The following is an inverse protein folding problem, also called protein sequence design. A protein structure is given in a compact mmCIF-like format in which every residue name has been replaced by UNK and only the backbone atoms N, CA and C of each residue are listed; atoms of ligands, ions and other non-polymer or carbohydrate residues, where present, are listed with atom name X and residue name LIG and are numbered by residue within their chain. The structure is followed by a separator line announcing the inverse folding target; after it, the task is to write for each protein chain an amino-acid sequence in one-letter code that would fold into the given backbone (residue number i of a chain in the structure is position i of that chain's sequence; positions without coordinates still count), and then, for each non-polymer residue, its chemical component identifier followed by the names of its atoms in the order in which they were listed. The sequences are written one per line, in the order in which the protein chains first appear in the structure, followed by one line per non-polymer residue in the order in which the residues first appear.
data_IF_067733861826
#
_entry.id   IF_067733861826
#
_cell.length_a   1.000
_cell.length_b   1.000
_cell.length_c   1.000
_cell.angle_alpha   90.00
_cell.angle_beta   90.00
_cell.angle_gamma   90.00
#
_symmetry.space_group_name_H-M   'P 1'
#
loop_
_entity.id
_entity.type
_entity.pdbx_description
1 polymer ?
#
# COMPACT_ATOMS: atom_id res chain seq x y z
N UNK A 1 -30.09 3.51 -13.72
CA UNK A 1 -29.10 2.49 -13.27
C UNK A 1 -28.03 2.97 -13.88
N UNK A 2 -26.56 3.00 -13.58
CA UNK A 2 -25.36 2.55 -13.74
C UNK A 2 -24.83 1.34 -13.77
N UNK A 3 -24.15 1.32 -15.10
CA UNK A 3 -23.82 0.23 -15.51
C UNK A 3 -22.00 -0.07 -15.85
N UNK A 4 -21.51 -1.14 -15.26
CA UNK A 4 -19.65 -1.17 -15.08
C UNK A 4 -19.15 -0.69 -16.83
N UNK A 5 -20.05 -1.29 -17.92
CA UNK A 5 -19.48 -1.03 -18.83
C UNK A 5 -19.58 0.82 -19.77
N UNK A 6 -20.33 1.54 -18.98
CA UNK A 6 -20.34 2.86 -19.03
C UNK A 6 -19.12 3.63 -18.74
N UNK A 7 -18.20 3.05 -18.27
CA UNK A 7 -17.11 3.66 -17.56
C UNK A 7 -15.96 2.89 -18.65
N UNK A 8 -15.84 1.83 -19.19
CA UNK A 8 -15.07 1.47 -20.20
C UNK A 8 -14.50 2.57 -21.01
N UNK A 9 -13.08 2.37 -21.65
CA UNK A 9 -12.47 3.48 -22.33
C UNK A 9 -11.24 2.59 -22.85
N UNK A 10 -10.43 2.78 -23.64
CA UNK A 10 -8.86 2.46 -23.99
C UNK A 10 -7.86 3.18 -22.98
N UNK A 11 -7.23 2.75 -22.25
CA UNK A 11 -6.43 2.90 -22.23
C UNK A 11 -5.17 2.30 -22.12
N UNK A 12 -4.58 3.21 -23.24
CA UNK A 12 -3.13 2.82 -23.88
C UNK A 12 -2.04 2.68 -22.75
N UNK A 13 -0.95 1.33 -22.89
CA UNK A 13 0.30 1.12 -21.77
C UNK A 13 0.86 2.25 -21.71
N UNK A 14 1.14 2.46 -23.26
CA UNK A 14 2.40 3.96 -22.88
C UNK A 14 2.07 5.00 -22.32
N UNK A 15 0.85 4.99 -21.64
CA UNK A 15 -0.05 5.94 -20.97
C UNK A 15 0.18 6.32 -19.26
N UNK A 16 0.85 4.64 -19.03
CA UNK A 16 1.08 4.36 -17.72
C UNK A 16 2.45 5.16 -17.25
N UNK A 17 2.46 5.55 -16.16
CA UNK A 17 4.06 5.61 -15.44
C UNK A 17 4.58 4.33 -14.17
N UNK A 18 5.35 4.12 -15.06
CA UNK A 18 6.58 3.25 -14.12
C UNK A 18 6.80 3.71 -13.00
N UNK A 19 7.18 4.94 -13.01
CA UNK A 19 8.05 5.61 -12.23
C UNK A 19 7.24 6.83 -11.64
N UNK A 20 7.27 7.86 -10.30
CA UNK A 20 6.71 8.99 -10.10
C UNK A 20 7.42 10.07 -10.85
N UNK A 21 7.39 11.18 -10.55
CA UNK A 21 8.02 12.21 -10.51
C UNK A 21 9.54 12.75 -9.81
N UNK A 22 10.37 13.10 -10.49
CA UNK A 22 11.21 13.32 -9.77
C UNK A 22 10.87 14.03 -8.14
N UNK A 23 10.07 15.23 -8.66
CA UNK A 23 9.78 15.96 -7.32
C UNK A 23 8.14 15.31 -7.16
N UNK A 24 7.51 15.38 -5.96
CA UNK A 24 6.42 14.79 -5.46
C UNK A 24 5.23 15.57 -6.54
N UNK A 25 5.23 17.06 -6.27
CA UNK A 25 4.37 18.39 -6.61
C UNK A 25 4.30 18.53 -8.03
N UNK A 26 5.55 17.92 -8.62
CA UNK A 26 5.12 18.20 -10.05
C UNK A 26 4.68 17.17 -10.87
N UNK A 27 4.02 16.13 -10.04
CA UNK A 27 2.90 15.70 -11.27
C UNK A 27 2.07 16.31 -11.89
N UNK A 28 1.29 16.06 -13.01
CA UNK A 28 0.62 17.03 -13.68
C UNK A 28 -0.85 16.73 -12.78
N UNK A 29 -1.78 17.52 -12.82
CA UNK A 29 -3.17 17.90 -12.34
C UNK A 29 -4.29 18.42 -12.70
N UNK A 30 -5.03 17.49 -13.16
CA UNK A 30 -6.46 17.58 -14.23
C UNK A 30 -7.27 18.60 -12.80
N UNK A 31 -7.82 19.59 -13.27
CA UNK A 31 -8.98 19.94 -13.12
C UNK A 31 -9.87 20.71 -12.83
N UNK A 32 -11.16 20.01 -12.68
CA UNK A 32 -12.65 19.63 -13.44
C UNK A 32 -13.42 20.77 -12.71
N UNK A 33 -14.14 21.41 -13.27
CA UNK A 33 -15.27 22.39 -12.63
C UNK A 33 -16.23 21.91 -13.47
N UNK A 34 -17.16 21.45 -12.48
CA UNK A 34 -18.31 20.89 -12.96
C UNK A 34 -19.37 22.21 -13.26
N UNK A 35 -19.28 22.95 -12.19
CA UNK A 35 -20.43 24.02 -12.50
C UNK A 35 -20.27 25.16 -13.66
N UNK A 36 -18.79 24.95 -14.04
CA UNK A 36 -18.60 25.84 -15.08
C UNK A 36 -18.19 24.68 -16.78
N UNK A 37 -18.18 23.47 -16.14
CA UNK A 37 -17.64 22.71 -17.44
C UNK A 37 -16.76 23.01 -17.82
N UNK A 38 -15.54 23.07 -17.34
CA UNK A 38 -14.13 23.32 -18.01
C UNK A 38 -13.12 22.48 -17.17
N UNK A 39 -12.11 22.25 -17.86
CA UNK A 39 -11.17 21.87 -17.37
C UNK A 39 -9.55 21.56 -17.98
N UNK A 40 -9.00 22.05 -16.55
CA UNK A 40 -7.71 22.85 -16.71
C UNK A 40 -6.62 21.44 -16.30
N UNK A 41 -5.18 21.68 -17.26
CA UNK A 41 -4.52 21.34 -16.88
C UNK A 41 -3.12 22.11 -16.03
N UNK A 42 -2.90 21.43 -14.52
CA UNK A 42 -1.40 22.57 -14.05
C UNK A 42 -0.90 21.36 -13.41
N UNK A 43 -0.15 21.37 -13.19
CA UNK A 43 0.56 20.49 -11.95
C UNK A 43 0.37 20.77 -10.48
N UNK A 44 0.33 19.62 -9.38
CA UNK A 44 0.19 19.50 -8.13
C UNK A 44 0.62 20.52 -7.29
N UNK A 45 1.97 20.70 -7.17
CA UNK A 45 2.26 22.43 -6.63
C UNK A 45 1.23 23.27 -6.75
N UNK A 46 0.04 23.56 -7.93
CA UNK A 46 -0.81 24.51 -8.29
C UNK A 46 -1.54 24.69 -7.34
N UNK A 47 -1.70 23.51 -6.41
CA UNK A 47 -2.84 23.21 -5.47
C UNK A 47 -3.26 24.27 -4.43
N UNK A 48 -2.08 24.86 -4.57
CA UNK A 48 -2.39 26.48 -3.40
C UNK A 48 -2.99 27.27 -4.13
N UNK A 49 -3.48 27.50 -5.32
CA UNK A 49 -4.00 28.86 -5.50
C UNK A 49 -5.80 28.55 -5.47
N UNK A 50 -5.68 27.16 -4.97
CA UNK A 50 -7.50 26.91 -4.59
C UNK A 50 -7.68 26.40 -3.46
N UNK A 51 -7.10 26.85 -2.73
CA UNK A 51 -7.35 26.64 -0.88
C UNK A 51 -6.77 28.08 -0.13
N UNK A 52 -7.83 28.43 0.69
CA UNK A 52 -7.61 29.48 1.45
C UNK A 52 -7.50 29.94 3.18
N UNK A 53 -7.68 30.12 3.82
CA UNK A 53 -7.97 29.91 5.42
C UNK A 53 -8.82 29.76 5.67
N UNK A 54 -10.11 29.65 4.89
CA UNK A 54 -11.43 29.57 5.27
C UNK A 54 -11.28 27.37 5.28
N UNK A 55 -10.48 26.71 4.22
CA UNK A 55 -10.75 25.64 4.07
C UNK A 55 -9.85 24.59 5.04
N UNK A 56 -10.29 23.46 4.81
CA UNK A 56 -9.81 22.40 6.00
C UNK A 56 -9.37 21.42 5.03
N UNK A 57 -8.08 20.94 5.40
CA UNK A 57 -7.69 19.75 4.50
C UNK A 57 -7.48 18.46 5.37
N UNK A 58 -8.18 17.72 4.94
CA UNK A 58 -8.18 16.44 5.58
C UNK A 58 -7.37 15.78 5.13
N UNK A 59 -6.15 14.76 5.94
CA UNK A 59 -5.12 14.52 5.81
C UNK A 59 -5.50 12.87 6.19
N UNK A 60 -5.10 11.83 5.70
CA UNK A 60 -5.13 10.17 5.77
C UNK A 60 -3.20 10.11 6.53
N UNK A 61 -3.32 9.83 7.20
CA UNK A 61 -1.70 9.84 8.46
C UNK A 61 -1.68 8.29 8.44
N UNK A 62 -2.02 7.44 7.81
CA UNK A 62 -1.97 5.39 7.81
C UNK A 62 -0.42 5.69 6.72
N UNK A 63 -0.09 4.46 7.65
CA UNK A 63 1.46 4.35 6.81
C UNK A 63 1.21 2.72 6.54
N UNK A 64 2.10 2.55 5.49
CA UNK A 64 2.31 1.16 5.05
C UNK A 64 3.01 0.13 5.17
N UNK A 65 2.91 -0.31 5.92
CA UNK A 65 3.37 -1.72 6.69
C UNK A 65 4.12 -2.25 5.44
N UNK A 66 5.37 -2.53 5.16
CA UNK A 66 6.29 -3.82 4.57
C UNK A 66 5.42 -5.47 4.49
N UNK A 67 4.21 -5.49 3.49
CA UNK A 67 3.39 -6.40 4.38
C UNK A 67 4.31 -7.88 3.17
N UNK A 68 4.67 -7.60 2.45
CA UNK A 68 4.98 -8.64 0.89
C UNK A 68 6.34 -9.47 1.62
N UNK A 69 6.38 -10.58 2.26
CA UNK A 69 7.73 -11.45 2.47
C UNK A 69 7.84 -12.35 1.25
N UNK A 70 9.30 -12.41 0.98
CA UNK A 70 9.71 -13.56 0.08
C UNK A 70 10.50 -14.71 0.97
N UNK A 71 10.35 -16.20 0.56
CA UNK A 71 11.09 -17.04 1.57
C UNK A 71 11.38 -18.02 0.54
N UNK A 72 11.22 -19.34 1.09
CA UNK A 72 11.50 -20.20 0.89
C UNK A 72 11.13 -21.63 1.49
N UNK A 73 10.27 -22.64 1.23
CA UNK A 73 10.18 -23.65 1.91
C UNK A 73 10.35 -24.61 2.23
N UNK A 74 10.33 -25.26 3.50
CA UNK A 74 11.74 -26.25 3.89
C UNK A 74 11.09 -27.18 3.22
N UNK A 75 12.86 -28.31 3.26
CA UNK A 75 12.89 -29.43 2.81
C UNK A 75 13.28 -29.15 0.93
N UNK A 76 11.98 -28.34 0.55
CA UNK A 76 11.85 -28.41 -0.80
C UNK A 76 12.62 -27.22 -1.51
N UNK A 77 12.75 -25.70 -0.84
CA UNK A 77 13.63 -24.63 -1.15
C UNK A 77 12.89 -23.96 -2.18
N UNK A 78 11.75 -24.66 -2.08
CA UNK A 78 10.82 -23.82 -3.08
C UNK A 78 10.19 -22.19 -2.92
N UNK A 79 10.39 -22.28 -3.77
CA UNK A 79 10.17 -20.09 -3.64
C UNK A 79 9.03 -20.17 -3.30
N UNK A 80 8.50 -19.37 -2.17
CA UNK A 80 6.86 -18.35 -1.65
C UNK A 80 7.40 -17.41 -1.46
N UNK A 81 5.86 -16.56 -1.47
CA UNK A 81 5.60 -15.49 -1.51
C UNK A 81 4.41 -15.13 -0.36
N UNK A 82 4.85 -15.03 0.81
CA UNK A 82 3.78 -14.01 1.86
C UNK A 82 3.32 -12.80 1.86
N UNK A 83 2.17 -12.49 1.97
CA UNK A 83 1.37 -11.39 2.18
C UNK A 83 1.22 -11.60 3.31
N UNK A 84 1.20 -10.24 4.23
CA UNK A 84 0.68 -9.94 5.54
C UNK A 84 -0.42 -8.95 6.01
N UNK A 85 -1.23 -10.19 6.35
CA UNK A 85 -2.88 -8.86 6.41
C UNK A 85 -3.24 -8.34 7.61
N UNK A 86 -3.14 -9.41 8.58
CA UNK A 86 -3.27 -8.73 9.81
C UNK A 86 -2.94 -9.48 11.35
N UNK A 87 -2.45 -8.79 12.03
CA UNK A 87 -1.61 -9.72 13.39
C UNK A 87 -2.80 -10.58 14.03
N UNK A 88 -3.25 -11.42 14.33
CA UNK A 88 -4.79 -11.77 15.40
C UNK A 88 -3.94 -12.33 17.02
N UNK A 89 -2.28 -12.76 17.02
CA UNK A 89 -2.58 -12.47 18.29
C UNK A 89 -0.39 -12.06 18.29
N UNK A 90 -0.25 -11.27 19.19
CA UNK A 90 0.87 -10.55 20.07
C UNK A 90 1.45 -11.80 20.24
N UNK A 91 1.30 -11.82 21.27
CA UNK A 91 1.54 -13.31 22.11
C UNK A 91 1.92 -14.53 21.66
N UNK A 92 1.05 -15.21 20.84
CA UNK A 92 1.15 -16.33 20.11
C UNK A 92 1.88 -16.21 18.84
N UNK A 93 2.03 -14.60 18.29
CA UNK A 93 2.75 -14.65 17.16
C UNK A 93 1.90 -15.43 15.74
N UNK A 94 0.48 -15.24 15.98
CA UNK A 94 0.17 -15.34 14.59
C UNK A 94 -0.42 -14.44 13.85
N UNK A 95 -0.71 -14.44 12.69
CA UNK A 95 -1.08 -13.87 11.74
C UNK A 95 -1.46 -14.41 10.54
N UNK A 96 -2.79 -13.65 10.13
CA UNK A 96 -3.59 -14.28 9.04
C UNK A 96 -3.02 -13.48 7.99
N UNK A 97 -2.86 -14.25 6.77
CA UNK A 97 -1.52 -13.98 5.59
C UNK A 97 -2.60 -14.56 4.30
N UNK A 98 -2.00 -14.10 3.17
CA UNK A 98 -2.34 -14.75 1.69
C UNK A 98 -0.77 -15.16 1.63
N UNK A 99 -0.78 -16.23 0.51
CA UNK A 99 0.18 -17.23 0.39
C UNK A 99 0.29 -17.27 -0.98
N UNK A 100 1.40 -17.42 -2.13
CA UNK A 100 2.06 -18.12 -3.14
C UNK A 100 2.82 -18.88 -3.47
N UNK A 101 2.92 -19.93 -3.95
CA UNK A 101 2.01 -20.42 -4.78
C UNK A 101 0.98 -21.41 -3.71
N UNK A 102 -0.27 -21.07 -3.36
CA UNK A 102 -0.96 -21.60 -2.47
C UNK A 102 -0.89 -23.56 -2.55
N UNK A 103 -1.21 -23.68 -3.84
CA UNK A 103 -1.22 -25.15 -3.33
C UNK A 103 0.23 -25.86 -2.61
N UNK A 104 1.68 -25.28 -2.80
CA UNK A 104 2.41 -26.18 -2.37
C UNK A 104 2.86 -25.80 -0.79
N UNK A 105 1.73 -24.80 0.04
CA UNK A 105 1.63 -23.90 1.03
C UNK A 105 0.68 -24.85 2.20
N UNK A 106 1.05 -25.68 2.62
CA UNK A 106 0.19 -26.34 3.59
C UNK A 106 0.27 -26.43 5.37
N UNK A 107 -0.59 -26.85 5.60
CA UNK A 107 -0.63 -26.57 7.32
C UNK A 107 0.74 -27.80 7.51
N UNK A 108 1.39 -27.64 8.86
CA UNK A 108 2.83 -27.72 8.99
C UNK A 108 3.78 -27.58 8.48
N UNK A 109 3.83 -27.28 7.27
CA UNK A 109 5.32 -26.62 6.61
C UNK A 109 5.86 -25.56 6.94
N UNK A 110 7.28 -25.54 7.36
CA UNK A 110 7.66 -23.93 7.59
C UNK A 110 8.62 -23.42 6.33
N UNK A 111 8.04 -22.32 6.57
CA UNK A 111 8.39 -21.07 5.72
C UNK A 111 9.42 -20.30 6.42
N UNK A 112 10.94 -20.25 5.08
CA UNK A 112 12.00 -18.79 5.58
C UNK A 112 12.49 -18.04 4.95
N UNK A 113 12.27 -16.76 6.01
CA UNK A 113 12.25 -15.30 5.32
C UNK A 113 13.98 -14.86 5.57
N UNK A 114 14.86 -14.63 4.75
CA UNK A 114 16.06 -13.79 4.75
C UNK A 114 16.40 -14.58 4.27
N UNK A 115 17.84 -14.16 3.81
CA UNK A 115 19.09 -15.00 3.23
C UNK A 115 19.48 -15.77 4.12
N UNK A 116 19.74 -15.37 5.68
CA UNK A 116 20.33 -16.05 6.45
C UNK A 116 19.18 -16.83 7.21
N UNK A 117 18.00 -17.02 7.21
CA UNK A 117 16.94 -17.99 7.20
C UNK A 117 16.54 -17.24 8.92
N UNK A 118 16.98 -16.36 9.10
CA UNK A 118 16.54 -15.51 10.37
C UNK A 118 14.80 -15.66 10.94
N UNK A 119 14.31 -15.46 10.49
CA UNK A 119 12.96 -15.27 10.84
C UNK A 119 12.01 -16.75 9.56
N UNK A 120 11.63 -17.63 10.23
CA UNK A 120 10.85 -18.64 10.38
C UNK A 120 9.09 -18.36 10.60
N UNK A 121 8.55 -19.14 9.94
CA UNK A 121 7.16 -19.26 10.07
C UNK A 121 6.43 -20.70 9.93
N UNK A 122 5.42 -21.26 10.43
CA UNK A 122 4.93 -22.27 10.68
C UNK A 122 3.56 -21.91 10.16
N UNK A 123 2.65 -22.57 9.31
CA UNK A 123 1.45 -22.78 8.72
C UNK A 123 0.74 -23.97 9.63
N UNK A 124 -0.44 -22.77 10.13
CA UNK A 124 -0.83 -23.39 11.77
C UNK A 124 -2.33 -23.64 10.95
N UNK A 125 -3.11 -22.80 10.06
CA UNK A 125 -4.61 -23.20 9.33
C UNK A 125 -4.66 -22.55 7.84
N UNK A 126 -5.57 -23.29 7.32
CA UNK A 126 -6.61 -22.64 6.02
C UNK A 126 -7.34 -22.17 6.40
N UNK A 127 -7.60 -20.48 5.73
CA UNK A 127 -8.81 -19.91 6.02
C UNK A 127 -9.37 -20.03 4.83
N UNK A 128 -8.52 -19.76 4.04
CA UNK A 128 -9.58 -19.43 1.90
C UNK A 128 -8.59 -19.95 1.45
N UNK A 129 -9.24 -19.95 0.07
CA UNK A 129 -8.00 -21.11 -1.23
C UNK A 129 -6.79 -20.60 -1.11
N UNK A 130 -6.29 -19.04 -1.11
CA UNK A 130 -5.05 -18.60 -0.50
C UNK A 130 -4.30 -18.15 0.76
N UNK A 131 -5.25 -17.90 1.59
CA UNK A 131 -5.59 -17.33 3.20
C UNK A 131 -4.56 -18.40 3.83
N UNK A 132 -3.76 -18.36 4.93
CA UNK A 132 -3.44 -18.75 5.77
C UNK A 132 -3.18 -18.54 7.17
N UNK A 133 -3.20 -18.56 8.32
CA UNK A 133 -2.81 -18.35 9.42
C UNK A 133 -1.23 -18.84 9.94
N UNK A 134 -0.60 -18.41 10.13
CA UNK A 134 1.62 -18.63 10.17
C UNK A 134 1.61 -18.05 11.53
N UNK A 135 2.35 -18.87 12.25
CA UNK A 135 2.91 -18.97 13.43
C UNK A 135 4.16 -18.56 13.05
N UNK A 136 4.94 -17.26 14.13
CA UNK A 136 6.35 -16.79 13.58
C UNK A 136 6.97 -17.51 14.92
N UNK A 137 8.63 -17.83 14.55
CA UNK A 137 8.97 -18.62 15.05
C UNK A 137 10.36 -17.66 14.98
N UNK A 138 10.56 -17.13 16.52
CA UNK A 138 11.66 -16.28 16.31
C UNK A 138 12.40 -16.03 17.68
N UNK A 139 13.54 -16.05 18.17
CA UNK A 139 14.38 -15.50 19.04
C UNK A 139 14.00 -14.13 19.65
N UNK A 140 13.69 -13.59 20.81
CA UNK A 140 13.97 -12.47 21.37
C UNK A 140 12.25 -11.51 21.29
N UNK A 141 12.65 -10.52 21.76
CA UNK A 141 11.11 -9.91 22.01
C UNK A 141 10.34 -9.74 20.65
N UNK A 142 9.48 -8.92 20.73
CA UNK A 142 8.08 -8.28 20.13
C UNK A 142 8.81 -7.14 18.88
N UNK A 143 9.73 -6.80 19.64
CA UNK A 143 10.52 -5.38 18.77
C UNK A 143 11.58 -5.88 18.05
N UNK A 144 12.51 -6.90 18.31
CA UNK A 144 13.01 -7.64 17.26
C UNK A 144 12.25 -8.19 16.56
N UNK A 145 11.43 -8.67 16.59
CA UNK A 145 10.59 -9.31 15.32
C UNK A 145 9.70 -7.96 14.26
N UNK A 146 9.56 -6.85 14.62
CA UNK A 146 8.72 -6.01 14.26
C UNK A 146 10.07 -5.39 13.48
N UNK A 147 11.25 -5.60 13.80
CA UNK A 147 12.50 -5.11 13.12
C UNK A 147 13.02 -6.14 11.70
N UNK A 148 12.68 -6.99 12.56
CA UNK A 148 13.11 -8.42 11.12
C UNK A 148 12.01 -8.06 9.93
N UNK A 149 10.70 -7.63 10.50
CA UNK A 149 9.93 -7.99 9.29
C UNK A 149 9.85 -6.45 8.81
N UNK A 150 10.05 -5.58 9.28
CA UNK A 150 10.56 -4.40 8.70
C UNK A 150 11.49 -4.47 7.51
N UNK A 151 12.45 -5.12 8.28
CA UNK A 151 13.84 -5.43 6.96
C UNK A 151 13.54 -6.25 6.06
N UNK A 152 12.77 -7.44 6.00
CA UNK A 152 12.78 -8.25 5.34
C UNK A 152 11.62 -8.34 4.43
N UNK A 153 10.67 -7.17 4.67
CA UNK A 153 9.34 -7.13 3.59
C UNK A 153 9.79 -6.13 3.04
N UNK A 154 8.68 -5.63 1.93
CA UNK A 154 8.58 -5.58 0.51
C UNK A 154 7.63 -4.59 0.38
N UNK A 155 7.78 -3.53 0.37
CA UNK A 155 6.24 -2.56 0.09
C UNK A 155 5.68 -2.64 -1.22
N UNK A 156 4.18 -3.11 -0.83
CA UNK A 156 3.35 -3.58 -2.11
C UNK A 156 2.85 -2.55 -3.56
N UNK A 157 3.59 -2.49 -4.77
CA UNK A 157 3.28 -1.44 -5.31
C UNK A 157 2.11 -1.87 -5.70
N UNK A 158 1.26 -0.47 -6.75
CA UNK A 158 -0.10 -0.85 -7.82
C UNK A 158 0.22 -2.06 -8.53
N UNK A 159 -1.09 -2.44 -8.99
CA UNK A 159 -0.68 -3.49 -9.66
C UNK A 159 -0.41 -2.84 -11.04
N UNK A 160 -1.26 -1.64 -11.83
CA UNK A 160 -0.74 -1.43 -12.94
C UNK A 160 0.52 -1.07 -13.14
N UNK A 161 1.85 -0.74 -12.07
CA UNK A 161 2.84 -0.84 -12.00
C UNK A 161 4.32 -2.40 -12.26
N UNK A 162 4.32 -2.56 -13.53
CA UNK A 162 4.59 -4.20 -13.62
C UNK A 162 6.62 -3.99 -14.12
N UNK A 163 7.20 -3.51 -12.18
CA UNK A 163 8.03 -3.33 -12.89
C UNK A 163 8.62 -3.72 -11.27
N UNK A 164 9.88 -4.62 -10.93
CA UNK A 164 10.03 -4.67 -9.65
C UNK A 164 10.29 -3.75 -8.82
N UNK A 165 10.07 -3.81 -7.27
CA UNK A 165 10.06 -2.71 -6.21
C UNK A 165 11.81 -2.65 -6.65
N UNK A 166 11.95 -0.97 -6.41
CA UNK A 166 13.46 -0.50 -6.05
C UNK A 166 13.09 0.12 -4.60
N UNK A 167 14.25 0.24 -4.07
CA UNK A 167 15.04 0.74 -2.40
C UNK A 167 13.67 1.87 -2.14
N UNK A 168 14.31 3.01 -3.40
CA UNK A 168 13.03 3.90 -3.21
C UNK A 168 12.02 4.09 -3.03
N UNK A 169 11.32 2.98 -3.60
CA UNK A 169 9.93 3.00 -3.42
C UNK A 169 9.17 2.76 -2.06
N UNK A 170 10.18 2.24 -1.00
CA UNK A 170 9.44 2.66 0.35
C UNK A 170 9.34 3.96 1.00
N UNK A 171 10.57 4.47 0.25
CA UNK A 171 9.94 6.23 0.80
C UNK A 171 8.90 6.51 -0.25
N UNK A 172 8.31 6.55 -1.48
CA UNK A 172 7.75 7.30 -2.27
C UNK A 172 6.62 6.65 -2.46
N UNK A 173 6.30 5.54 -2.09
CA UNK A 173 4.99 4.72 -2.13
C UNK A 173 4.81 4.93 -0.50
N UNK A 174 4.58 6.19 0.28
CA UNK A 174 4.90 6.37 1.41
C UNK A 174 4.32 7.98 1.46
N UNK A 175 2.98 8.33 2.93
CA UNK A 175 3.07 9.67 2.05
C UNK A 175 3.83 10.48 3.13
N UNK A 176 4.01 12.00 2.95
CA UNK A 176 5.44 12.33 4.10
C UNK A 176 4.84 12.31 5.14
N UNK A 177 3.47 12.49 5.72
CA UNK A 177 2.69 12.72 6.78
C UNK A 177 2.44 11.21 7.63
N UNK A 178 2.80 10.28 6.90
CA UNK A 178 2.70 9.08 7.36
C UNK A 178 2.60 8.53 9.04
N UNK A 179 2.39 8.41 9.63
CA UNK A 179 2.36 8.20 11.47
C UNK A 179 1.83 6.81 11.50
N UNK A 180 0.80 6.57 11.52
CA UNK A 180 0.41 5.28 12.25
C UNK A 180 0.48 4.02 11.27
N UNK A 181 1.24 3.12 11.60
CA UNK A 181 1.36 2.16 10.31
C UNK A 181 -0.07 0.81 11.10
N UNK A 182 -0.52 0.06 9.16
CA UNK A 182 -1.89 -0.79 9.55
C UNK A 182 -2.36 -0.50 8.00
N UNK A 183 -2.25 0.10 6.89
CA UNK A 183 -2.03 0.21 5.88
C UNK A 183 -1.63 -0.93 5.12
N UNK A 184 -1.92 -1.36 4.09
CA UNK A 184 -1.24 -2.33 2.95
C UNK A 184 -1.22 -1.81 1.60
N UNK A 185 -1.84 -0.52 1.73
CA UNK A 185 -1.25 0.48 0.69
C UNK A 185 -1.55 1.79 0.88
N UNK A 186 -0.71 2.99 0.73
CA UNK A 186 -0.42 4.23 0.30
C UNK A 186 -2.04 4.88 -0.13
N UNK A 187 -2.36 5.96 0.68
CA UNK A 187 -3.27 6.90 -0.11
C UNK A 187 -2.90 7.76 -0.91
N UNK A 188 -3.17 7.31 -1.99
CA UNK A 188 -2.31 7.78 -3.37
C UNK A 188 -2.24 9.42 -3.84
N UNK A 189 -3.33 9.74 -3.38
CA UNK A 189 -3.29 10.78 -3.60
C UNK A 189 -1.95 11.46 -2.68
N UNK A 190 -2.48 11.53 -1.36
CA UNK A 190 -1.21 11.84 -0.42
C UNK A 190 0.08 12.06 -0.76
N UNK A 191 0.50 11.23 -1.92
CA UNK A 191 1.59 11.59 -2.19
C UNK A 191 2.25 12.01 -3.01
N UNK A 192 1.67 13.10 -3.45
CA UNK A 192 1.68 14.18 -4.52
C UNK A 192 2.37 15.39 -3.64
N UNK A 193 2.24 15.15 -2.07
CA UNK A 193 2.36 15.93 -1.29
C UNK A 193 3.76 16.26 -0.98
N UNK A 194 4.85 17.26 -1.37
CA UNK A 194 5.94 17.68 -0.56
C UNK A 194 5.86 18.37 0.36
N UNK A 195 6.93 18.44 1.25
CA UNK A 195 7.41 19.11 2.53
C UNK A 195 6.59 20.79 2.10
N UNK A 196 7.12 21.15 1.30
CA UNK A 196 7.90 22.58 0.69
C UNK A 196 5.58 22.74 0.50
N UNK A 197 5.17 22.06 -0.25
CA UNK A 197 4.00 22.70 -0.67
C UNK A 197 2.99 23.07 0.40
N UNK A 198 2.89 21.29 1.60
CA UNK A 198 2.64 21.53 2.72
C UNK A 198 3.22 22.53 3.52
N UNK A 199 4.04 23.13 3.53
CA UNK A 199 4.18 24.38 4.66
C UNK A 199 3.82 25.84 3.60
N UNK A 200 4.22 25.53 2.43
CA UNK A 200 3.16 26.69 1.63
C UNK A 200 1.92 26.83 1.81
N UNK A 201 0.57 25.96 1.87
CA UNK A 201 0.02 26.16 2.36
C UNK A 201 -0.65 26.07 4.18
N UNK A 202 0.22 26.05 4.70
CA UNK A 202 -0.17 26.29 6.09
C UNK A 202 0.45 27.81 6.18
N UNK A 203 1.38 28.10 5.42
CA UNK A 203 1.94 29.66 5.64
C UNK A 203 0.46 30.46 4.98
N UNK A 204 -0.11 29.95 3.88
CA UNK A 204 -1.68 30.54 3.38
C UNK A 204 -2.25 30.70 4.28
N UNK A 205 -2.19 29.97 5.05
CA UNK A 205 -3.51 29.82 6.61
C UNK A 205 -4.67 28.77 6.02
N UNK A 206 -4.60 27.95 5.31
CA UNK A 206 -4.78 26.69 5.03
C UNK A 206 -5.16 25.75 6.45
N UNK A 207 -6.32 25.61 6.60
CA UNK A 207 -6.27 24.46 7.58
C UNK A 207 -6.24 23.06 7.88
N UNK A 208 -5.36 22.20 8.21
CA UNK A 208 -5.12 20.83 8.13
C UNK A 208 -5.62 19.99 9.49
N UNK A 209 -6.37 18.78 8.88
CA UNK A 209 -6.95 17.73 10.12
C UNK A 209 -6.50 16.52 9.69
N UNK A 210 -6.10 15.80 10.60
CA UNK A 210 -5.80 14.37 10.37
C UNK A 210 -6.84 13.31 11.07
N UNK A 211 -6.61 12.16 9.51
CA UNK A 211 -7.71 11.07 10.17
C UNK A 211 -6.58 9.85 9.94
N UNK A 212 -6.85 8.51 10.22
CA UNK A 212 -6.15 7.61 10.33
C UNK A 212 -7.61 6.29 9.59
N UNK A 213 -6.86 6.19 8.44
CA UNK A 213 -7.85 5.16 7.96
C UNK A 213 -6.61 4.05 6.83
N UNK A 214 -6.67 3.28 7.62
CA UNK A 214 -5.87 2.01 7.39
C UNK A 214 -6.43 1.15 5.76
N UNK A 215 -5.76 1.04 5.29
CA UNK A 215 -6.28 0.88 3.49
C UNK A 215 -5.80 -0.76 3.35
N UNK A 216 -7.09 -1.76 3.28
CA UNK A 216 -7.00 -2.84 3.56
C UNK A 216 -6.77 -3.44 2.01
N UNK A 217 -7.05 -5.08 1.89
CA UNK A 217 -6.92 -5.83 0.50
C UNK A 217 -7.98 -5.37 -0.13
N UNK A 218 -9.15 -4.91 0.13
CA UNK A 218 -10.34 -4.76 -0.74
C UNK A 218 -9.97 -3.39 -2.21
N UNK A 219 -8.93 -2.66 -1.66
CA UNK A 219 -8.22 -1.78 -2.57
C UNK A 219 -7.68 -2.35 -3.97
N UNK A 220 -7.43 -3.57 -4.00
CA UNK A 220 -6.72 -3.90 -4.77
C UNK A 220 -7.50 -5.12 -5.56
N UNK A 221 -9.12 -5.47 -5.30
CA UNK A 221 -9.83 -6.34 -5.91
C UNK A 221 -10.93 -5.04 -6.98
N UNK A 222 -10.64 -5.49 -8.22
CA UNK A 222 -11.77 -4.98 -9.02
C UNK A 222 -13.18 -4.57 -9.19
N UNK A 223 -13.80 -4.16 -9.80
CA UNK A 223 -15.44 -4.37 -9.31
C UNK A 223 -15.39 -5.29 -10.93
N UNK A 224 -16.15 -5.93 -9.94
CA UNK A 224 -16.61 -7.34 -11.27
C UNK A 224 -18.02 -7.51 -11.23
N UNK A 225 -19.74 -6.72 -10.71
CA UNK A 225 -20.59 -6.44 -11.17
C UNK A 225 -20.75 -5.53 -12.34
N UNK A 226 -21.88 -5.25 -13.11
CA UNK A 226 -22.22 -4.99 -14.42
C UNK A 226 -23.04 -3.75 -13.86
N UNK A 227 -23.97 -4.25 -13.26
CA UNK A 227 -25.02 -3.27 -11.96
C UNK A 227 -24.09 -2.46 -10.96
N UNK A 228 -23.84 -0.91 -10.84
CA UNK A 228 -23.29 -0.58 -9.92
C UNK A 228 -24.60 0.47 -9.06
N UNK A 229 -25.91 0.17 -9.15
CA UNK A 229 -26.69 0.57 -8.68
C UNK A 229 -26.84 0.34 -7.38
#
# INVERSE_FOLDING_TARGET
HMKLSQFEFELPEELLSEHPAENRDESRLMVLNRKEQTIEHKYFKDLIDYFDEEDVMVLNNTKVFPARLFGNKEKTGARIEVFLLRELSKEQRLWDVLVDPARKIRIGNKLYFGEDESLVAEVIDNTTSRGRTLRFLYDGGYEEFREKLNALGVTPLPKYIKREVEPEDKERYQTIYAKHEGAVAAPTAGLHFSKHLLKRLEIKGVNFAEVTLHIGLGTFNPVEVEDLS
#
